data_IF_497309993105
#
_entry.id   IF_497309993105
#
_cell.length_a   1.000
_cell.length_b   1.000
_cell.length_c   1.000
_cell.angle_alpha   90.00
_cell.angle_beta   90.00
_cell.angle_gamma   90.00
#
_symmetry.space_group_name_H-M   'P 1'
#
loop_
_entity.id
_entity.type
_entity.pdbx_description
1 polymer ?
#
# COMPACT_ATOMS: atom_id res chain seq x y z
N UNK A 1 -16.33 -13.60 9.87
CA UNK A 1 -15.11 -12.55 9.61
C UNK A 1 -14.70 -12.89 7.98
N UNK A 2 -14.86 -11.90 6.86
CA UNK A 2 -14.82 -11.52 5.74
C UNK A 2 -13.24 -11.11 5.93
N UNK A 3 -12.20 -11.87 5.88
CA UNK A 3 -10.91 -11.25 5.63
C UNK A 3 -10.85 -10.61 4.52
N UNK A 4 -10.32 -9.60 4.31
CA UNK A 4 -9.61 -8.72 3.27
C UNK A 4 -8.41 -8.04 3.29
N UNK A 5 -7.92 -8.19 2.13
CA UNK A 5 -6.38 -8.14 1.75
C UNK A 5 -6.43 -5.70 1.72
N UNK A 6 -6.05 -4.90 2.01
CA UNK A 6 -5.71 -3.64 1.46
C UNK A 6 -4.47 -3.77 0.43
N UNK A 7 -5.02 -3.07 -0.73
CA UNK A 7 -3.67 -2.54 -1.81
C UNK A 7 -3.51 -0.94 -1.30
N UNK A 8 -2.45 -0.74 -0.93
CA UNK A 8 -1.93 0.53 -1.63
C UNK A 8 -0.90 0.82 -2.83
N UNK A 9 -1.41 1.61 -3.80
CA UNK A 9 -0.49 1.57 -4.71
C UNK A 9 -1.53 2.22 -6.05
N UNK A 10 -0.91 2.62 -7.20
CA UNK A 10 -1.28 3.21 -8.70
C UNK A 10 -2.27 1.93 -9.21
N UNK A 11 -1.80 1.07 -9.85
CA UNK A 11 -2.35 -0.64 -10.49
C UNK A 11 -2.07 -1.14 -10.06
N UNK A 12 -3.02 -2.22 -9.38
CA UNK A 12 -3.58 -3.17 -9.44
C UNK A 12 -4.41 -3.95 -10.65
N UNK A 13 -3.44 -5.25 -11.36
CA UNK A 13 -3.84 -5.80 -12.11
C UNK A 13 -5.39 -6.55 -11.86
N UNK A 14 -6.18 -6.65 -12.87
CA UNK A 14 -7.09 -7.42 -12.84
C UNK A 14 -7.48 -8.83 -12.23
N UNK A 15 -5.87 -9.75 -12.89
CA UNK A 15 -5.81 -10.99 -12.80
C UNK A 15 -5.52 -11.08 -11.02
N UNK A 16 -4.24 -9.87 -10.59
CA UNK A 16 -4.14 -10.11 -9.16
C UNK A 16 -5.54 -9.58 -8.30
N UNK A 17 -6.12 -9.00 -8.35
CA UNK A 17 -7.56 -8.63 -7.98
C UNK A 17 -8.28 -9.65 -7.81
N UNK A 18 -8.30 -10.84 -9.29
CA UNK A 18 -9.50 -12.04 -8.95
C UNK A 18 -8.76 -12.97 -7.83
N UNK A 19 -6.98 -13.08 -7.81
CA UNK A 19 -6.18 -13.81 -6.99
C UNK A 19 -6.75 -13.38 -5.59
N UNK A 20 -6.40 -12.21 -5.25
CA UNK A 20 -7.00 -11.55 -3.81
C UNK A 20 -8.39 -11.83 -3.52
N UNK A 21 -9.08 -11.48 -4.20
CA UNK A 21 -10.67 -12.10 -3.94
C UNK A 21 -10.75 -13.16 -3.40
N UNK A 22 -9.79 -14.21 -4.00
CA UNK A 22 -10.08 -15.53 -3.59
C UNK A 22 -9.82 -16.07 -2.55
N UNK A 23 -8.84 -15.54 -2.58
CA UNK A 23 -6.99 -15.77 -1.45
C UNK A 23 -8.08 -15.11 0.10
N UNK A 24 -8.82 -13.54 0.06
CA UNK A 24 -8.52 -12.86 1.48
C UNK A 24 -9.76 -12.69 1.28
N UNK A 25 -11.20 -12.94 0.53
CA UNK A 25 -12.25 -12.66 0.53
C UNK A 25 -12.59 -11.22 -0.15
N UNK A 26 -11.74 -10.38 -0.18
CA UNK A 26 -12.18 -9.09 -1.14
C UNK A 26 -10.48 -8.67 -1.00
N UNK A 27 -10.97 -6.75 -1.92
CA UNK A 27 -9.76 -6.31 -1.71
C UNK A 27 -10.24 -4.63 -2.01
N UNK A 28 -9.80 -4.33 -1.05
CA UNK A 28 -9.32 -2.77 -0.52
C UNK A 28 -8.69 -2.02 -1.42
N UNK A 29 -8.48 -1.32 -2.70
CA UNK A 29 -7.94 -0.47 -3.12
C UNK A 29 -7.26 1.18 -2.71
N UNK A 30 -6.37 1.60 -1.81
CA UNK A 30 -6.35 3.03 -1.92
C UNK A 30 -5.46 3.35 -2.97
N UNK A 31 -5.87 4.35 -3.81
CA UNK A 31 -5.71 5.27 -5.08
C UNK A 31 -5.85 6.89 -5.10
N UNK A 32 -4.40 6.88 -5.71
CA UNK A 32 -4.55 8.54 -5.82
C UNK A 32 -5.79 8.62 -6.73
N UNK A 33 -5.75 8.05 -8.00
CA UNK A 33 -6.79 7.85 -8.97
C UNK A 33 -8.31 7.74 -9.13
N UNK A 34 -9.39 7.90 -9.95
CA UNK A 34 -10.24 7.25 -9.64
C UNK A 34 -9.89 5.86 -10.62
N UNK A 35 -10.22 4.97 -9.85
CA UNK A 35 -10.15 3.29 -10.38
C UNK A 35 -11.75 2.90 -10.27
N UNK A 36 -11.70 2.57 -12.07
CA UNK A 36 -12.96 1.79 -12.77
C UNK A 36 -12.63 0.40 -12.17
N UNK A 37 -13.56 0.06 -10.83
CA UNK A 37 -13.97 -0.83 -10.43
C UNK A 37 -14.79 -2.27 -11.25
N UNK A 38 -14.61 -3.68 -11.44
CA UNK A 38 -15.32 -4.36 -12.73
C UNK A 38 -15.49 -6.09 -11.68
N UNK A 39 -15.25 -5.69 -10.62
CA UNK A 39 -15.61 -6.61 -9.81
C UNK A 39 -16.55 -6.45 -8.27
N UNK A 40 -17.50 -6.93 -8.07
CA UNK A 40 -18.37 -6.47 -6.51
C UNK A 40 -17.78 -6.70 -5.35
N UNK A 41 -16.61 -7.95 -5.52
CA UNK A 41 -15.42 -7.59 -4.15
C UNK A 41 -14.58 -6.70 -3.79
N UNK A 42 -14.35 -6.33 -4.67
CA UNK A 42 -13.32 -5.23 -4.75
C UNK A 42 -14.10 -3.70 -4.21
N UNK A 43 -13.48 -2.74 -3.40
CA UNK A 43 -13.75 -1.33 -3.15
C UNK A 43 -12.73 -0.73 -3.24
N UNK A 44 -12.57 0.54 -3.13
CA UNK A 44 -11.85 1.43 -3.57
C UNK A 44 -11.84 2.86 -2.83
N UNK A 45 -10.92 3.45 -1.91
CA UNK A 45 -10.41 4.51 -1.37
C UNK A 45 -9.99 5.37 -2.01
N UNK A 46 -10.19 6.51 -2.76
CA UNK A 46 -9.70 7.69 -3.09
C UNK A 46 -9.39 8.54 -2.39
N UNK A 47 -7.68 8.69 -2.15
CA UNK A 47 -7.01 9.25 -0.96
C UNK A 47 -5.80 9.43 -1.69
N UNK A 48 -5.60 11.05 -1.39
CA UNK A 48 -4.22 11.11 -1.17
C UNK A 48 -3.11 11.21 -0.26
N UNK A 49 -2.25 10.34 -0.49
CA UNK A 49 -1.61 9.54 1.10
C UNK A 49 -0.80 10.58 1.40
N UNK A 50 -0.24 11.69 0.10
CA UNK A 50 1.02 12.98 0.23
C UNK A 50 0.29 14.17 1.24
N UNK A 51 -1.40 13.84 1.74
CA UNK A 51 -2.00 15.13 2.34
C UNK A 51 -2.21 14.48 3.63
N UNK A 52 -2.30 15.36 4.99
CA UNK A 52 -2.66 14.94 6.11
C UNK A 52 -4.09 14.52 6.00
N UNK A 53 -5.00 15.01 5.20
CA UNK A 53 -6.31 14.79 5.30
C UNK A 53 -6.40 12.50 4.73
N UNK A 54 -5.51 12.65 3.91
CA UNK A 54 -5.77 11.36 3.21
C UNK A 54 -5.32 10.39 4.13
N UNK A 55 -4.08 10.97 4.66
CA UNK A 55 -3.62 10.29 5.24
C UNK A 55 -4.37 9.76 6.94
N UNK A 56 -4.82 11.25 6.99
CA UNK A 56 -6.23 10.83 8.64
C UNK A 56 -7.37 10.18 8.05
N UNK A 57 -8.09 10.08 6.91
CA UNK A 57 -9.13 9.06 6.85
C UNK A 57 -8.56 7.69 6.21
N UNK A 58 -7.55 7.47 6.07
CA UNK A 58 -7.07 5.96 5.72
C UNK A 58 -7.27 5.68 7.56
N UNK A 59 -6.69 6.05 8.37
CA UNK A 59 -6.17 6.23 9.81
C UNK A 59 -7.85 5.82 10.02
N UNK A 60 -8.73 6.54 10.09
CA UNK A 60 -10.00 6.24 10.06
C UNK A 60 -10.92 4.86 9.68
N UNK A 61 -10.49 4.72 8.44
CA UNK A 61 -11.05 4.31 7.76
C UNK A 61 -10.86 2.59 8.44
N UNK A 62 -9.15 2.29 9.08
CA UNK A 62 -9.10 1.41 9.50
C UNK A 62 -9.12 1.23 10.78
N UNK A 63 -9.56 1.89 11.50
CA UNK A 63 -10.38 2.24 12.53
C UNK A 63 -11.83 1.99 12.60
N UNK A 64 -12.67 1.93 11.74
CA UNK A 64 -14.12 1.38 11.29
C UNK A 64 -14.42 0.17 11.10
N UNK A 65 -12.96 -0.50 9.93
CA UNK A 65 -13.60 -1.23 9.45
C UNK A 65 -12.77 -2.99 10.32
N UNK A 66 -12.81 -3.72 9.90
CA UNK A 66 -12.18 -5.23 10.54
C UNK A 66 -11.10 -5.15 9.76
N UNK A 67 -9.55 -5.33 10.59
CA UNK A 67 -8.52 -4.62 10.37
C UNK A 67 -7.87 -5.81 9.57
N UNK A 68 -7.83 -5.77 8.44
CA UNK A 68 -6.95 -6.38 7.11
C UNK A 68 -5.85 -7.41 7.72
N UNK A 69 -6.27 -8.29 7.42
CA UNK A 69 -5.20 -9.66 7.73
C UNK A 69 -3.99 -9.49 6.49
N UNK A 70 -4.25 -8.91 5.23
CA UNK A 70 -2.81 -8.69 4.52
C UNK A 70 -2.85 -7.01 4.48
N UNK A 71 -2.03 -6.56 4.36
CA UNK A 71 -1.24 -5.49 3.16
C UNK A 71 -0.46 -5.33 2.21
N UNK A 72 -1.12 -5.23 0.89
CA UNK A 72 0.40 -4.38 -0.57
C UNK A 72 0.56 -3.38 -0.27
N UNK A 73 1.60 -2.64 -0.17
CA UNK A 73 1.97 -1.70 -0.23
C UNK A 73 3.05 -1.64 -1.68
N UNK A 74 2.57 -1.52 -2.98
CA UNK A 74 3.70 -0.96 -3.90
C UNK A 74 4.85 0.24 -3.69
N UNK A 75 5.59 -0.13 -4.21
CA UNK A 75 7.14 1.09 -3.72
C UNK A 75 6.88 1.86 -4.90
N UNK A 76 6.41 2.76 -4.89
CA UNK A 76 6.06 4.03 -5.91
C UNK A 76 7.24 4.11 -6.95
N UNK A 77 7.77 3.89 -8.28
CA UNK A 77 8.06 5.05 -9.14
C UNK A 77 8.11 6.06 -9.26
N UNK A 78 8.84 7.02 -8.98
CA UNK A 78 8.73 8.66 -9.46
C UNK A 78 9.22 8.20 -10.82
N UNK A 79 7.59 8.36 -11.06
CA UNK A 79 7.11 9.00 -12.18
C UNK A 79 7.69 10.52 -12.71
N UNK A 80 8.48 10.81 -13.35
CA UNK A 80 8.98 11.40 -14.05
C UNK A 80 8.49 11.96 -15.23
N UNK A 81 7.86 13.11 -15.61
CA UNK A 81 7.00 13.82 -17.05
C UNK A 81 7.45 12.31 -18.01
N UNK A 82 6.11 11.81 -18.48
CA UNK A 82 6.12 11.55 -19.63
C UNK A 82 4.52 12.48 -20.46
N UNK A 83 4.74 13.52 -20.87
CA UNK A 83 3.74 14.52 -21.64
C UNK A 83 2.97 14.03 -21.89
N UNK A 84 1.71 13.99 -20.64
CA UNK A 84 -0.20 14.47 -21.24
C UNK A 84 -0.77 14.43 -20.19
N UNK A 85 -0.87 13.83 -19.02
CA UNK A 85 -1.27 13.99 -17.81
C UNK A 85 -1.28 14.99 -16.79
N UNK A 86 -0.25 15.84 -16.89
CA UNK A 86 -0.16 16.88 -15.90
C UNK A 86 -0.11 16.71 -14.43
N UNK A 87 -0.15 15.53 -14.04
CA UNK A 87 0.25 15.19 -12.56
C UNK A 87 1.99 14.84 -12.28
N UNK A 88 2.93 15.82 -11.97
CA UNK A 88 3.81 15.38 -11.45
C UNK A 88 3.63 15.14 -10.13
N UNK A 89 4.55 13.59 -9.78
CA UNK A 89 4.97 13.70 -8.69
C UNK A 89 6.04 14.71 -8.12
N UNK A 90 6.23 15.35 -7.16
CA UNK A 90 7.32 15.89 -6.57
C UNK A 90 7.80 15.42 -5.45
N UNK A 91 9.41 15.12 -5.30
CA UNK A 91 10.15 14.35 -4.31
C UNK A 91 9.43 14.87 -3.01
N UNK A 92 8.70 15.96 -2.62
CA UNK A 92 7.81 16.26 -1.32
C UNK A 92 6.88 15.58 -1.50
N UNK A 93 6.36 14.97 -2.56
CA UNK A 93 4.52 14.14 -2.94
C UNK A 93 5.25 12.30 -2.67
N UNK A 94 6.61 11.89 -3.01
CA UNK A 94 6.98 11.01 -2.96
C UNK A 94 7.18 10.95 -1.88
N UNK A 95 8.23 11.86 -0.35
CA UNK A 95 8.79 11.49 0.93
C UNK A 95 7.13 11.55 1.58
N UNK A 96 6.50 12.22 1.52
CA UNK A 96 5.01 12.60 2.09
C UNK A 96 3.95 11.56 1.96
N UNK A 97 3.84 10.79 0.75
CA UNK A 97 3.01 9.56 0.38
C UNK A 97 3.94 8.37 1.15
N UNK A 98 4.91 8.23 0.48
CA UNK A 98 5.71 6.81 0.17
C UNK A 98 6.26 6.93 1.66
N UNK A 99 7.17 7.45 1.78
CA UNK A 99 7.60 7.57 3.02
C UNK A 99 6.85 7.90 4.63
N UNK A 100 6.06 9.12 4.85
CA UNK A 100 5.55 9.44 6.05
C UNK A 100 4.37 9.00 6.18
N UNK A 101 3.46 8.39 5.04
CA UNK A 101 2.04 7.80 4.35
C UNK A 101 2.32 6.50 4.76
N UNK A 102 3.27 5.89 4.29
CA UNK A 102 3.05 4.28 4.33
C UNK A 102 3.71 4.28 6.25
N UNK A 103 4.60 4.49 6.84
CA UNK A 103 5.30 4.36 8.17
C UNK A 103 4.05 4.52 8.52
N UNK A 104 3.35 5.62 8.65
CA UNK A 104 2.04 5.96 9.59
C UNK A 104 0.65 5.13 9.27
N UNK A 105 0.69 4.33 8.20
CA UNK A 105 -0.30 3.17 7.97
C UNK A 105 0.43 2.03 8.73
N UNK A 106 1.56 1.92 8.36
CA UNK A 106 2.06 0.66 9.33
C UNK A 106 2.12 0.59 10.88
N UNK A 107 2.43 1.90 11.21
CA UNK A 107 1.65 1.89 12.69
C UNK A 107 0.75 1.35 12.66
N UNK A 108 -0.38 2.27 12.79
CA UNK A 108 -2.02 2.24 12.78
C UNK A 108 -2.25 0.33 12.54
N UNK A 109 -1.72 0.10 11.21
CA UNK A 109 -2.32 -1.74 11.06
C UNK A 109 -1.79 -2.42 12.17
N UNK A 110 -0.60 -2.68 12.45
CA UNK A 110 -0.05 -3.50 13.50
C UNK A 110 -0.59 -3.14 14.64
N UNK A 111 -0.45 -1.97 15.06
CA UNK A 111 -1.32 -1.52 16.07
C UNK A 111 -2.60 -2.16 16.49
N UNK A 112 -3.49 -2.60 15.33
CA UNK A 112 -4.55 -2.94 15.32
C UNK A 112 -4.58 -4.29 15.20
N UNK A 113 -3.71 -4.60 14.29
CA UNK A 113 -3.79 -6.59 13.94
C UNK A 113 -1.68 -6.93 14.34
N UNK A 114 -1.74 -7.37 15.41
CA UNK A 114 -0.37 -7.44 15.43
C UNK A 114 0.34 -8.76 14.29
N UNK A 115 -0.65 -9.51 13.90
CA UNK A 115 0.13 -10.75 13.41
C UNK A 115 -0.30 -10.29 11.74
N UNK A 116 -0.42 -8.68 11.54
CA UNK A 116 -0.77 -8.14 10.01
C UNK A 116 0.51 -9.30 9.08
N UNK A 117 -0.07 -9.40 7.87
CA UNK A 117 1.14 -9.67 6.41
C UNK A 117 1.27 -8.48 5.73
N UNK A 118 2.30 -7.91 6.05
CA UNK A 118 2.46 -6.42 5.58
C UNK A 118 3.74 -7.27 3.85
N UNK A 119 3.26 -6.63 2.81
CA UNK A 119 3.80 -7.14 1.31
C UNK A 119 4.22 -5.89 0.86
N UNK A 120 5.71 -5.80 0.66
CA UNK A 120 6.32 -4.41 -0.34
C UNK A 120 6.28 -5.32 -2.00
N UNK A 121 5.82 -4.40 -2.29
CA UNK A 121 5.70 -4.49 -4.01
C UNK A 121 6.63 -3.90 -4.72
N UNK A 122 7.18 -4.43 -5.17
CA UNK A 122 8.85 -3.70 -6.00
C UNK A 122 7.74 -3.48 -7.73
N UNK A 123 8.15 -2.04 -8.43
CA UNK A 123 7.19 -1.76 -9.14
C UNK A 123 8.05 -2.67 -10.24
N UNK A 124 7.46 -3.09 -11.67
CA UNK A 124 8.08 -3.18 -12.69
C UNK A 124 8.77 -2.55 -13.08
N UNK A 125 9.01 -1.26 -12.77
CA UNK A 125 10.20 -0.41 -13.68
C UNK A 125 10.71 0.60 -11.99
N UNK A 126 12.03 -0.16 -11.97
CA UNK A 126 12.14 0.09 -10.83
C UNK A 126 13.49 1.59 -11.19
N UNK A 127 13.55 2.30 -10.29
CA UNK A 127 13.76 3.55 -10.19
C UNK A 127 14.96 4.09 -8.94
N UNK A 128 15.59 5.46 -8.58
CA UNK A 128 16.43 5.55 -7.37
C UNK A 128 15.46 5.32 -5.95
N UNK A 129 14.68 5.88 -6.53
CA UNK A 129 13.42 6.36 -5.68
C UNK A 129 12.81 5.30 -4.91
N UNK A 130 12.55 4.44 -6.08
CA UNK A 130 11.81 3.04 -5.34
C UNK A 130 12.59 2.30 -4.62
N UNK A 131 14.24 1.92 -4.93
CA UNK A 131 14.98 1.19 -4.76
C UNK A 131 15.39 1.74 -3.01
N UNK A 132 15.72 3.20 -3.00
CA UNK A 132 15.63 4.23 -1.80
C UNK A 132 14.58 3.92 -0.90
N UNK A 133 13.40 3.59 -1.30
CA UNK A 133 12.13 3.67 -0.22
C UNK A 133 12.29 2.06 -0.27
N UNK A 134 12.37 1.05 -0.66
CA UNK A 134 12.71 -0.41 -0.41
C UNK A 134 14.02 -0.45 0.72
N UNK A 135 15.25 0.43 0.36
CA UNK A 135 15.84 0.21 1.31
C UNK A 135 15.39 0.78 2.80
N UNK A 136 15.33 1.91 2.89
CA UNK A 136 14.03 2.75 4.01
C UNK A 136 13.26 1.79 4.97
N UNK A 137 12.67 0.98 4.27
CA UNK A 137 11.50 -0.01 4.32
C UNK A 137 12.19 -1.19 5.24
N UNK A 138 13.34 -1.66 4.87
CA UNK A 138 14.29 -2.79 5.01
C UNK A 138 14.39 -2.64 6.42
N UNK A 139 15.17 -1.36 6.85
CA UNK A 139 16.19 -1.17 8.07
C UNK A 139 15.05 -0.73 8.95
N UNK A 140 13.94 -0.07 8.46
CA UNK A 140 12.11 0.38 9.33
C UNK A 140 12.04 -1.14 9.79
N UNK A 141 11.74 -2.27 9.07
CA UNK A 141 11.50 -3.70 8.97
C UNK A 141 11.96 -4.29 10.16
N UNK A 142 13.22 -4.34 10.30
CA UNK A 142 14.35 -4.87 11.18
C UNK A 142 14.33 -4.38 12.97
N UNK A 143 13.69 -3.19 12.91
CA UNK A 143 13.19 -2.76 14.04
C UNK A 143 11.91 -2.91 14.29
N UNK A 144 11.02 -2.80 13.46
CA UNK A 144 9.80 -3.63 13.61
C UNK A 144 9.40 -4.90 14.06
N UNK A 145 10.37 -6.00 13.15
CA UNK A 145 10.46 -7.53 14.17
C UNK A 145 10.64 -7.80 15.37
N UNK A 146 11.27 -7.18 16.15
CA UNK A 146 11.61 -6.90 17.47
C UNK A 146 10.38 -6.52 18.70
N UNK A 147 9.54 -5.26 17.68
CA UNK A 147 8.41 -4.72 18.57
C UNK A 147 7.25 -5.35 18.20
N UNK A 148 6.79 -5.89 17.07
CA UNK A 148 6.15 -6.50 16.34
C UNK A 148 6.43 -8.02 15.79
N UNK A 149 6.73 -9.04 17.03
CA UNK A 149 7.26 -10.43 16.45
C UNK A 149 6.43 -11.30 15.63
N UNK A 150 5.29 -11.37 15.74
CA UNK A 150 3.78 -11.88 15.05
C UNK A 150 3.49 -11.59 14.13
N UNK A 151 3.99 -10.19 13.03
CA UNK A 151 3.93 -9.58 12.21
C UNK A 151 4.96 -9.94 11.17
N UNK A 152 4.26 -10.45 9.66
CA UNK A 152 5.33 -11.20 8.67
C UNK A 152 5.71 -9.76 7.26
N UNK A 153 6.81 -9.88 7.15
CA UNK A 153 7.10 -8.19 6.11
C UNK A 153 8.00 -9.39 5.40
N UNK A 154 7.30 -8.79 4.10
CA UNK A 154 7.50 -9.62 2.80
C UNK A 154 7.98 -8.75 1.56
N UNK A 155 9.26 -8.64 0.91
CA UNK A 155 9.26 -7.80 -0.18
C UNK A 155 9.55 -8.37 -1.23
N UNK A 156 8.35 -8.09 -2.75
CA UNK A 156 8.13 -9.16 -3.35
C UNK A 156 8.25 -8.28 -4.71
N UNK A 157 8.71 -8.75 -6.18
CA UNK A 157 7.87 -8.22 -7.49
C UNK A 157 6.56 -8.49 -7.17
N UNK A 158 5.98 -7.54 -8.07
CA UNK A 158 4.65 -7.54 -8.78
C UNK A 158 4.67 -8.88 -9.39
N UNK A 159 5.00 -9.87 -10.01
CA UNK A 159 5.24 -11.06 -10.26
C UNK A 159 5.09 -12.62 -9.62
N UNK A 160 5.49 -11.98 -8.42
CA UNK A 160 5.85 -13.00 -7.14
C UNK A 160 4.62 -13.09 -6.17
N UNK A 161 3.51 -12.23 -6.54
CA UNK A 161 2.14 -12.12 -5.68
C UNK A 161 0.93 -13.08 -6.00
#
# INVERSE_FOLDING_TARGET
>A
MTQRCLYVGDKLSSELILQLTATDGGVVQVTRLPTALTDAMSTSLQLELGSVEGQSRLLDWLRQNDPPTRILCELQAFELVTIDAGDTRSASDYLSAQIVGITRIMEAALSLNPELRWVFLKPPVVDVWSDASEAYFRVLVEGLRTAAPSARFDFLSMEQV
#
